data_IF_066622324985
#
_entry.id   IF_066622324985
#
_cell.length_a   1.000
_cell.length_b   1.000
_cell.length_c   1.000
_cell.angle_alpha   90.00
_cell.angle_beta   90.00
_cell.angle_gamma   90.00
#
_symmetry.space_group_name_H-M   'P 1'
#
loop_
_entity.id
_entity.type
_entity.pdbx_description
1 polymer ?
#
# COMPACT_ATOMS: atom_id res chain seq x y z
N UNK A 1 -47.14 -50.34 51.77
CA UNK A 1 -45.41 -50.45 52.03
C UNK A 1 -44.98 -49.11 51.66
N UNK A 2 -45.72 -47.95 51.08
CA UNK A 2 -45.90 -46.36 50.85
C UNK A 2 -45.83 -45.42 52.26
N UNK A 3 -46.59 -45.87 53.29
CA UNK A 3 -47.06 -45.21 54.45
C UNK A 3 -45.97 -44.48 55.36
N UNK A 4 -44.99 -45.16 54.94
CA UNK A 4 -43.41 -45.30 55.56
C UNK A 4 -42.83 -44.30 55.67
N UNK A 5 -42.78 -44.00 54.06
CA UNK A 5 -41.82 -43.40 53.17
C UNK A 5 -41.51 -41.50 53.77
N UNK A 6 -42.70 -41.26 54.19
CA UNK A 6 -42.35 -39.93 54.45
C UNK A 6 -43.00 -39.67 55.89
N UNK A 7 -42.99 -40.88 56.42
CA UNK A 7 -42.96 -40.17 58.32
C UNK A 7 -41.68 -39.92 58.36
N UNK A 8 -41.52 -38.65 59.41
CA UNK A 8 -40.30 -38.31 60.50
C UNK A 8 -39.68 -39.43 60.48
N UNK A 9 -38.39 -39.57 60.32
CA UNK A 9 -37.39 -40.76 60.86
C UNK A 9 -37.55 -40.50 62.69
N UNK A 10 -37.68 -39.77 62.99
CA UNK A 10 -38.38 -39.53 64.44
C UNK A 10 -39.81 -40.23 65.15
N UNK A 11 -40.77 -40.18 64.24
CA UNK A 11 -41.58 -40.79 64.56
C UNK A 11 -41.63 -42.48 64.17
N UNK A 12 -41.07 -42.90 63.12
CA UNK A 12 -40.50 -44.16 62.97
C UNK A 12 -39.74 -44.52 63.95
N UNK A 13 -38.54 -44.12 64.58
CA UNK A 13 -37.97 -44.31 65.47
C UNK A 13 -38.31 -44.23 66.59
N UNK A 14 -38.87 -43.44 67.03
CA UNK A 14 -39.68 -42.88 68.10
C UNK A 14 -40.86 -44.24 68.40
N UNK A 15 -41.63 -44.39 67.24
CA UNK A 15 -42.52 -45.46 67.18
C UNK A 15 -41.98 -46.89 67.71
N UNK A 16 -40.95 -47.25 66.89
CA UNK A 16 -40.45 -48.58 67.22
C UNK A 16 -40.01 -48.65 68.84
N UNK A 17 -39.33 -47.87 69.34
CA UNK A 17 -38.84 -47.93 70.49
C UNK A 17 -39.88 -47.31 71.49
N UNK A 18 -41.13 -46.99 71.16
CA UNK A 18 -42.07 -47.04 72.09
C UNK A 18 -43.04 -48.22 72.17
N UNK A 19 -43.20 -49.39 71.26
CA UNK A 19 -43.59 -50.23 70.89
C UNK A 19 -42.65 -51.04 71.78
N UNK A 20 -41.24 -51.34 71.21
CA UNK A 20 -40.20 -51.94 72.23
C UNK A 20 -40.11 -51.68 73.66
N UNK A 21 -40.80 -50.65 74.38
CA UNK A 21 -41.09 -50.21 76.11
C UNK A 21 -42.34 -50.71 76.35
N UNK A 22 -43.37 -50.58 75.52
CA UNK A 22 -44.63 -51.09 75.85
C UNK A 22 -44.70 -52.41 76.23
N UNK A 23 -43.71 -53.55 74.82
CA UNK A 23 -43.47 -54.89 74.86
C UNK A 23 -42.78 -55.47 76.19
N UNK A 24 -41.92 -54.90 76.61
CA UNK A 24 -40.89 -54.76 77.99
C UNK A 24 -41.96 -54.46 79.35
N UNK A 25 -42.74 -53.08 79.16
CA UNK A 25 -43.66 -53.34 80.41
C UNK A 25 -45.05 -53.95 80.51
N UNK A 26 -45.21 -54.67 79.16
CA UNK A 26 -46.09 -55.57 79.38
C UNK A 26 -45.58 -57.41 79.86
N UNK A 27 -44.72 -57.30 78.58
CA UNK A 27 -43.86 -58.92 79.03
C UNK A 27 -43.57 -58.93 81.01
N UNK A 28 -43.06 -57.68 81.31
CA UNK A 28 -42.85 -57.13 83.41
C UNK A 28 -43.99 -57.62 83.57
N UNK A 29 -44.89 -56.65 83.20
CA UNK A 29 -46.86 -56.66 84.09
C UNK A 29 -47.36 -58.14 84.22
N UNK A 30 -47.20 -58.98 82.59
CA UNK A 30 -47.49 -60.26 83.00
C UNK A 30 -46.60 -61.21 83.47
N UNK A 31 -45.10 -60.65 84.26
CA UNK A 31 -44.62 -61.68 85.38
C UNK A 31 -45.09 -60.75 86.73
N UNK A 32 -45.26 -59.70 86.43
CA UNK A 32 -46.37 -59.58 88.11
C UNK A 32 -47.43 -60.18 88.26
N UNK A 33 -47.94 -60.54 87.32
CA UNK A 33 -49.62 -61.37 87.57
C UNK A 33 -49.95 -62.52 88.43
N UNK A 34 -48.47 -63.50 87.80
CA UNK A 34 -48.19 -64.64 88.06
C UNK A 34 -47.73 -64.73 89.76
N UNK A 35 -48.82 -65.95 89.89
CA UNK A 35 -48.87 -65.91 91.77
C UNK A 35 -47.65 -66.65 92.65
N UNK A 36 -46.38 -66.67 91.81
CA UNK A 36 -45.46 -67.54 92.41
C UNK A 36 -44.24 -67.14 92.80
N UNK A 37 -44.47 -65.71 92.27
CA UNK A 37 -43.58 -64.68 92.24
C UNK A 37 -43.23 -63.90 93.69
N UNK A 38 -41.78 -63.74 93.66
CA UNK A 38 -41.28 -63.05 95.40
C UNK A 38 -41.15 -61.61 94.86
N UNK A 39 -40.97 -61.03 96.33
CA UNK A 39 -40.92 -59.40 95.84
C UNK A 39 -39.50 -58.81 95.32
N UNK A 40 -38.52 -59.61 95.49
CA UNK A 40 -37.25 -59.52 94.81
C UNK A 40 -37.33 -59.22 93.05
N UNK A 41 -37.94 -59.82 92.18
CA UNK A 41 -38.77 -59.87 90.92
C UNK A 41 -39.85 -58.33 90.96
N UNK A 42 -40.42 -57.80 91.47
CA UNK A 42 -40.74 -56.30 91.22
C UNK A 42 -39.86 -55.36 91.41
N UNK A 43 -38.55 -55.55 92.12
CA UNK A 43 -37.49 -54.34 92.01
C UNK A 43 -36.50 -54.44 90.96
N UNK A 44 -36.91 -56.05 90.37
CA UNK A 44 -35.75 -56.11 89.19
C UNK A 44 -36.33 -55.88 87.71
N UNK A 45 -37.99 -55.87 87.68
CA UNK A 45 -38.94 -55.69 86.51
C UNK A 45 -38.59 -53.67 86.88
N UNK A 46 -38.84 -53.13 87.75
CA UNK A 46 -38.67 -51.53 88.09
C UNK A 46 -37.11 -51.31 87.21
N UNK A 47 -36.30 -52.18 87.87
CA UNK A 47 -35.14 -51.46 87.27
C UNK A 47 -34.83 -51.38 85.66
N UNK A 48 -35.26 -52.89 85.08
CA UNK A 48 -35.23 -52.65 83.96
C UNK A 48 -36.45 -51.87 83.01
N UNK A 49 -37.41 -51.34 83.70
CA UNK A 49 -38.49 -50.26 82.72
C UNK A 49 -37.65 -49.06 83.48
N UNK A 50 -36.89 -48.83 84.27
CA UNK A 50 -35.92 -47.70 84.60
C UNK A 50 -35.03 -47.61 83.56
N UNK A 51 -34.29 -48.55 83.13
CA UNK A 51 -33.13 -48.55 82.46
C UNK A 51 -33.54 -48.20 80.95
N UNK A 52 -34.99 -49.45 80.85
CA UNK A 52 -34.93 -48.91 78.82
C UNK A 52 -35.90 -47.74 78.96
N UNK A 53 -36.59 -46.92 79.87
CA UNK A 53 -36.53 -45.27 79.27
C UNK A 53 -35.52 -44.49 79.95
N UNK A 54 -34.15 -44.62 79.99
CA UNK A 54 -33.24 -43.98 80.04
C UNK A 54 -32.65 -44.24 78.70
N UNK A 55 -32.58 -45.13 78.21
CA UNK A 55 -31.73 -45.30 77.13
C UNK A 55 -32.83 -44.87 76.09
N UNK A 56 -34.13 -44.91 76.15
CA UNK A 56 -34.94 -44.28 74.96
C UNK A 56 -34.80 -43.00 74.91
N UNK A 57 -34.67 -42.34 76.41
CA UNK A 57 -34.33 -40.70 76.51
C UNK A 57 -33.22 -40.81 75.72
N UNK A 58 -32.25 -41.36 75.96
CA UNK A 58 -30.53 -41.16 75.39
C UNK A 58 -30.49 -41.46 74.04
N UNK A 59 -31.38 -41.91 74.14
CA UNK A 59 -31.55 -42.31 72.20
C UNK A 59 -32.23 -41.23 71.39
N UNK A 60 -33.10 -40.47 71.93
CA UNK A 60 -33.70 -39.79 71.62
C UNK A 60 -32.93 -38.63 71.16
N UNK A 61 -32.42 -38.20 72.62
CA UNK A 61 -31.19 -36.94 72.56
C UNK A 61 -30.37 -37.30 71.40
N UNK A 62 -30.08 -38.15 71.30
CA UNK A 62 -28.73 -38.42 70.25
C UNK A 62 -29.26 -38.59 69.26
N UNK A 63 -30.57 -39.05 68.68
CA UNK A 63 -31.47 -38.88 67.09
C UNK A 63 -31.21 -37.77 66.88
N UNK A 64 -31.75 -36.60 67.91
CA UNK A 64 -32.23 -35.08 67.81
C UNK A 64 -30.66 -34.44 67.55
N UNK A 65 -30.12 -34.81 68.74
CA UNK A 65 -28.71 -33.64 68.69
C UNK A 65 -27.56 -33.89 67.63
N UNK A 66 -27.39 -35.44 67.50
CA UNK A 66 -26.59 -35.35 66.28
C UNK A 66 -27.13 -35.72 65.18
N UNK A 67 -28.04 -36.10 64.87
CA UNK A 67 -28.91 -36.92 63.51
C UNK A 67 -29.96 -35.86 62.91
N UNK A 68 -30.29 -34.86 63.37
CA UNK A 68 -32.03 -34.06 62.61
C UNK A 68 -31.45 -32.76 63.03
N UNK A 69 -30.71 -32.05 64.20
CA UNK A 69 -30.17 -30.85 63.89
C UNK A 69 -29.17 -30.64 62.80
N UNK A 70 -27.72 -31.63 63.09
CA UNK A 70 -27.55 -31.01 61.92
C UNK A 70 -27.57 -31.29 60.60
N UNK A 71 -28.66 -32.28 60.18
CA UNK A 71 -29.18 -32.53 58.83
C UNK A 71 -29.93 -31.29 58.45
N UNK A 72 -30.65 -30.62 59.27
CA UNK A 72 -31.66 -29.43 59.28
C UNK A 72 -30.52 -28.14 59.21
N UNK A 73 -29.92 -28.26 59.74
CA UNK A 73 -28.92 -26.85 59.47
C UNK A 73 -28.03 -27.30 57.71
N UNK A 74 -27.53 -28.43 57.94
CA UNK A 74 -26.91 -28.87 56.21
C UNK A 74 -28.00 -28.37 55.23
N UNK A 75 -29.56 -28.95 55.47
CA UNK A 75 -30.68 -28.44 54.11
C UNK A 75 -31.13 -26.79 54.36
N UNK A 76 -30.64 -26.00 55.50
CA UNK A 76 -30.16 -24.82 55.16
C UNK A 76 -28.87 -23.92 54.78
N UNK A 77 -27.86 -24.72 54.63
CA UNK A 77 -26.71 -24.42 53.84
C UNK A 77 -27.28 -24.69 52.40
N UNK A 78 -27.63 -25.77 52.24
CA UNK A 78 -28.19 -26.04 50.99
C UNK A 78 -29.02 -25.30 50.00
N UNK A 79 -30.03 -25.27 51.04
CA UNK A 79 -31.02 -24.08 50.20
C UNK A 79 -30.28 -22.76 49.93
N UNK A 80 -29.43 -21.99 50.68
CA UNK A 80 -28.83 -20.47 50.95
C UNK A 80 -28.02 -20.64 49.80
N UNK A 81 -27.19 -22.21 49.25
CA UNK A 81 -26.78 -22.32 47.88
C UNK A 81 -26.98 -22.41 46.89
N UNK A 82 -28.74 -23.11 47.05
CA UNK A 82 -29.23 -22.52 45.72
C UNK A 82 -30.12 -21.37 45.66
N UNK A 83 -30.22 -20.90 46.63
CA UNK A 83 -30.57 -19.36 46.17
C UNK A 83 -29.39 -18.46 46.13
N UNK A 84 -27.85 -19.00 45.39
CA UNK A 84 -26.74 -18.52 44.96
C UNK A 84 -25.99 -17.66 46.21
N UNK A 85 -26.35 -18.30 47.53
CA UNK A 85 -25.29 -17.40 48.47
C UNK A 85 -23.99 -18.66 49.18
N UNK A 86 -22.71 -18.60 48.19
CA UNK A 86 -22.00 -19.04 48.37
C UNK A 86 -20.86 -18.23 49.34
N UNK A 87 -21.44 -17.19 50.43
CA UNK A 87 -20.32 -16.96 51.12
C UNK A 87 -20.77 -17.41 52.87
N UNK A 88 -21.72 -18.59 53.02
CA UNK A 88 -21.87 -18.95 54.27
C UNK A 88 -20.84 -19.94 55.12
N UNK A 89 -20.32 -20.29 56.00
CA UNK A 89 -19.07 -20.72 56.31
C UNK A 89 -19.96 -22.22 56.78
N UNK A 90 -19.75 -23.19 56.89
CA UNK A 90 -20.15 -24.36 56.98
C UNK A 90 -19.22 -24.59 58.02
N UNK A 91 -19.77 -25.04 59.30
CA UNK A 91 -19.12 -25.01 60.55
C UNK A 91 -18.99 -26.98 60.16
N UNK A 92 -17.70 -27.68 60.39
CA UNK A 92 -17.31 -28.84 60.45
C UNK A 92 -17.93 -29.92 61.41
N UNK A 93 -18.94 -30.45 61.42
CA UNK A 93 -19.61 -31.30 62.43
C UNK A 93 -19.19 -32.87 62.74
N UNK A 94 -18.79 -33.24 63.96
CA UNK A 94 -18.55 -34.59 64.13
C UNK A 94 -17.86 -35.87 62.88
N UNK A 95 -17.43 -36.90 63.60
CA UNK A 95 -17.23 -37.84 62.85
C UNK A 95 -18.30 -38.95 62.57
N UNK A 96 -19.86 -38.46 62.54
CA UNK A 96 -20.56 -39.70 62.30
C UNK A 96 -20.90 -39.68 61.06
N UNK A 97 -21.88 -40.19 59.83
CA UNK A 97 -22.37 -40.15 58.81
C UNK A 97 -22.52 -39.50 58.35
N UNK A 98 -23.53 -38.37 59.15
CA UNK A 98 -23.98 -36.93 58.91
C UNK A 98 -23.05 -35.68 58.77
N UNK A 99 -21.88 -36.24 59.74
CA UNK A 99 -20.85 -35.32 59.73
C UNK A 99 -19.78 -35.76 58.56
N UNK A 100 -19.92 -36.69 57.90
CA UNK A 100 -19.34 -36.90 56.68
C UNK A 100 -19.67 -35.95 55.30
N UNK A 101 -20.85 -35.73 55.83
CA UNK A 101 -21.27 -34.49 54.31
C UNK A 101 -20.78 -33.52 54.74
N UNK A 102 -21.26 -32.95 55.79
CA UNK A 102 -20.14 -31.01 55.62
C UNK A 102 -18.94 -31.36 55.63
N UNK A 103 -17.91 -32.05 55.17
CA UNK A 103 -16.53 -31.37 54.21
C UNK A 103 -16.72 -31.73 52.39
N UNK A 104 -17.83 -32.61 52.30
CA UNK A 104 -18.20 -32.70 51.13
C UNK A 104 -19.18 -31.51 50.46
N UNK A 105 -19.94 -30.91 51.30
CA UNK A 105 -20.74 -29.96 50.99
C UNK A 105 -20.25 -28.28 51.08
N UNK A 106 -18.91 -28.38 52.41
CA UNK A 106 -17.66 -27.17 52.09
C UNK A 106 -17.47 -27.14 50.80
N UNK A 107 -16.43 -28.61 50.35
CA UNK A 107 -15.84 -28.61 48.69
C UNK A 107 -16.57 -28.34 47.87
N UNK A 108 -17.99 -28.63 47.85
CA UNK A 108 -18.69 -27.83 46.85
C UNK A 108 -19.17 -26.46 46.47
N UNK A 109 -19.31 -26.20 47.79
CA UNK A 109 -19.58 -24.68 48.00
C UNK A 109 -18.30 -23.48 47.93
N UNK A 110 -17.18 -24.50 48.03
CA UNK A 110 -15.80 -23.86 47.72
C UNK A 110 -15.66 -24.05 46.23
N UNK A 111 -15.88 -25.31 45.84
CA UNK A 111 -15.59 -25.40 43.99
C UNK A 111 -16.41 -24.27 42.98
N UNK A 112 -17.92 -24.24 43.61
CA UNK A 112 -18.79 -23.45 42.83
C UNK A 112 -18.58 -21.64 43.54
N UNK A 113 -18.06 -21.80 44.30
CA UNK A 113 -17.04 -20.24 44.25
C UNK A 113 -16.37 -19.60 43.95
N UNK A 114 -15.16 -20.56 43.45
CA UNK A 114 -14.19 -20.38 42.67
C UNK A 114 -14.58 -20.36 40.88
N UNK A 115 -15.42 -21.39 40.74
CA UNK A 115 -15.97 -21.33 39.09
C UNK A 115 -16.59 -19.74 38.91
N UNK A 116 -17.47 -19.30 39.62
CA UNK A 116 -18.00 -17.88 39.84
C UNK A 116 -16.98 -17.06 39.51
N UNK A 117 -16.49 -17.02 40.50
CA UNK A 117 -15.18 -15.83 40.62
C UNK A 117 -14.06 -16.26 39.39
N UNK A 118 -13.85 -17.38 38.95
CA UNK A 118 -12.98 -17.49 37.78
C UNK A 118 -14.15 -16.52 36.28
N UNK A 119 -15.37 -17.23 36.40
CA UNK A 119 -16.21 -16.19 35.39
C UNK A 119 -16.42 -14.54 35.53
N UNK A 120 -16.11 -14.32 36.73
CA UNK A 120 -16.52 -13.00 36.43
C UNK A 120 -15.03 -12.03 36.52
N UNK A 121 -14.14 -12.65 36.64
CA UNK A 121 -12.71 -12.50 36.16
C UNK A 121 -12.65 -12.50 34.66
N UNK A 122 -12.76 -13.33 34.12
CA UNK A 122 -12.97 -13.53 32.67
C UNK A 122 -14.13 -12.66 31.59
N UNK A 123 -15.48 -12.41 32.46
CA UNK A 123 -16.33 -11.60 31.86
C UNK A 123 -15.65 -9.79 31.80
N UNK A 124 -15.02 -9.58 33.50
CA UNK A 124 -14.21 -8.12 33.27
C UNK A 124 -13.40 -8.08 32.32
N UNK A 125 -12.31 -9.35 31.93
CA UNK A 125 -11.20 -9.23 31.14
C UNK A 125 -11.76 -9.09 29.66
N UNK A 126 -12.75 -10.00 29.33
CA UNK A 126 -13.60 -10.02 28.30
C UNK A 126 -13.93 -8.20 28.14
N UNK A 127 -14.30 -7.61 28.82
CA UNK A 127 -15.56 -6.44 28.75
C UNK A 127 -14.09 -5.44 28.23
N UNK A 128 -12.97 -5.99 28.95
CA UNK A 128 -11.82 -4.81 28.52
C UNK A 128 -11.53 -5.03 27.13
N UNK A 129 -11.30 -5.86 26.68
CA UNK A 129 -10.87 -6.40 25.67
C UNK A 129 -12.27 -5.80 24.22
N UNK A 130 -13.17 -6.06 24.45
CA UNK A 130 -13.90 -5.49 23.65
C UNK A 130 -13.68 -3.85 23.26
N UNK A 131 -13.64 -3.35 24.53
CA UNK A 131 -13.51 -1.94 24.31
C UNK A 131 -12.29 -1.34 23.75
N UNK A 132 -11.06 -2.09 23.66
CA UNK A 132 -9.78 -2.11 23.12
C UNK A 132 -10.04 -2.39 21.30
N UNK A 133 -10.81 -3.96 21.52
CA UNK A 133 -11.35 -4.41 19.96
C UNK A 133 -12.20 -3.16 19.22
N UNK A 134 -13.26 -2.07 19.76
CA UNK A 134 -14.43 -0.81 19.43
C UNK A 134 -13.16 0.20 19.03
N UNK A 135 -12.04 0.06 19.56
CA UNK A 135 -11.19 1.64 19.91
C UNK A 135 -10.29 0.86 18.26
N UNK A 136 -9.96 0.45 18.30
CA UNK A 136 -8.56 -0.31 17.20
C UNK A 136 -9.84 -0.54 15.77
N UNK A 137 -11.32 -1.10 15.82
CA UNK A 137 -11.80 -0.94 14.37
C UNK A 137 -12.26 0.58 14.28
N UNK A 138 -12.50 1.71 15.02
CA UNK A 138 -12.74 2.87 14.73
C UNK A 138 -11.22 3.33 14.60
N UNK A 139 -10.17 2.66 14.79
CA UNK A 139 -8.98 3.36 13.98
C UNK A 139 -8.93 2.72 12.78
N UNK A 140 -9.25 1.78 12.58
CA UNK A 140 -9.64 0.82 10.88
C UNK A 140 -10.28 1.61 10.20
N UNK A 141 -11.86 2.12 10.48
CA UNK A 141 -12.72 2.76 9.75
C UNK A 141 -11.79 3.98 9.11
N UNK A 142 -10.95 4.84 9.93
CA UNK A 142 -10.62 6.39 9.91
C UNK A 142 -9.62 6.38 9.22
N UNK A 143 -8.77 5.36 9.07
CA UNK A 143 -7.62 5.01 8.40
C UNK A 143 -8.16 4.28 7.24
N UNK A 144 -9.01 3.56 6.76
CA UNK A 144 -9.36 3.41 5.53
C UNK A 144 -10.39 4.51 4.62
N UNK A 145 -11.08 5.05 5.28
CA UNK A 145 -11.47 6.52 4.81
C UNK A 145 -10.00 7.73 3.85
N UNK A 146 -9.23 7.66 4.88
CA UNK A 146 -8.29 8.37 4.47
C UNK A 146 -7.24 7.93 3.44
N UNK A 147 -7.63 6.50 3.06
CA UNK A 147 -6.56 5.46 2.54
C UNK A 147 -7.78 5.75 0.79
N UNK A 148 -8.75 5.96 1.14
CA UNK A 148 -9.87 5.89 0.23
C UNK A 148 -9.60 7.21 -0.60
N UNK A 149 -9.24 8.37 0.27
CA UNK A 149 -8.86 9.58 -0.09
C UNK A 149 -7.74 9.70 -1.02
N UNK A 150 -6.92 8.90 -0.33
CA UNK A 150 -5.41 8.84 -1.11
C UNK A 150 -5.46 8.35 -2.05
N UNK A 151 -6.12 6.92 -2.44
CA UNK A 151 -6.53 6.24 -3.62
C UNK A 151 -7.96 7.43 -4.84
N UNK A 152 -8.63 7.72 -4.53
CA UNK A 152 -8.75 8.96 -5.42
C UNK A 152 -8.12 10.07 -6.11
N UNK A 153 -7.28 10.24 -5.14
CA UNK A 153 -6.46 11.40 -5.35
C UNK A 153 -5.18 10.83 -6.49
N UNK A 154 -4.73 9.74 -6.26
CA UNK A 154 -3.53 8.80 -6.94
C UNK A 154 -4.36 8.82 -8.39
N UNK A 155 -5.31 8.36 -8.26
CA UNK A 155 -6.29 8.19 -9.80
C UNK A 155 -6.14 9.13 -10.41
N UNK A 156 -6.70 10.51 -10.11
CA UNK A 156 -6.91 11.38 -10.94
C UNK A 156 -5.23 11.98 -11.27
N UNK A 157 -4.16 11.72 -10.48
CA UNK A 157 -2.99 12.27 -10.82
C UNK A 157 -2.53 11.36 -12.13
N UNK A 158 -3.01 9.44 -12.17
CA UNK A 158 -2.74 8.82 -12.91
C UNK A 158 -3.20 9.25 -13.96
N UNK A 159 -4.58 9.59 -14.16
CA UNK A 159 -5.17 9.94 -15.59
C UNK A 159 -4.50 11.54 -16.16
N UNK A 160 -4.04 12.50 -15.30
CA UNK A 160 -3.26 13.72 -15.72
C UNK A 160 -2.08 13.25 -16.09
N UNK A 161 -1.08 12.07 -15.65
CA UNK A 161 -0.30 11.73 -16.41
C UNK A 161 -0.31 11.14 -17.38
N UNK A 162 -1.58 9.99 -17.33
CA UNK A 162 -1.67 9.29 -18.98
C UNK A 162 -1.87 10.63 -19.78
N UNK A 163 -2.71 11.41 -19.59
CA UNK A 163 -2.85 12.63 -20.46
C UNK A 163 -1.70 13.10 -21.37
N UNK A 164 -0.58 13.37 -20.07
CA UNK A 164 0.73 14.27 -20.38
C UNK A 164 1.74 13.95 -21.26
N UNK A 165 1.67 12.39 -21.04
CA UNK A 165 2.36 11.45 -21.69
C UNK A 165 2.17 11.06 -23.06
N UNK A 166 0.32 10.82 -23.14
CA UNK A 166 0.23 10.77 -24.55
C UNK A 166 0.45 12.01 -25.25
N UNK A 167 0.24 13.24 -24.93
CA UNK A 167 0.65 14.86 -25.65
C UNK A 167 2.03 15.07 -25.75
N UNK A 168 2.84 13.78 -24.73
CA UNK A 168 3.99 13.94 -25.12
C UNK A 168 4.71 13.02 -26.86
N UNK A 169 3.57 11.39 -26.59
CA UNK A 169 4.08 10.72 -27.75
C UNK A 169 3.47 11.69 -28.96
N UNK A 170 2.23 12.57 -28.93
CA UNK A 170 2.18 13.13 -30.11
C UNK A 170 2.92 14.02 -30.81
N UNK A 171 3.32 15.20 -29.55
CA UNK A 171 4.39 16.12 -30.04
C UNK A 171 5.78 15.76 -30.28
N UNK A 172 6.18 14.28 -30.09
CA UNK A 172 7.39 14.07 -30.40
C UNK A 172 7.19 13.40 -31.71
N UNK A 173 5.92 12.33 -32.60
CA UNK A 173 6.06 11.96 -33.79
C UNK A 173 5.92 13.42 -34.58
N UNK A 174 4.93 14.28 -34.12
CA UNK A 174 5.04 15.97 -34.92
C UNK A 174 6.52 16.03 -35.25
N UNK A 175 7.21 16.61 -34.29
CA UNK A 175 8.96 16.88 -33.94
C UNK A 175 9.40 16.18 -35.35
N UNK A 176 9.21 14.61 -34.84
CA UNK A 176 10.17 13.96 -35.48
C UNK A 176 9.66 14.17 -37.24
N UNK A 177 8.39 14.87 -37.69
CA UNK A 177 8.19 14.94 -38.70
C UNK A 177 8.66 16.43 -39.07
N UNK A 178 8.24 17.58 -38.35
CA UNK A 178 9.42 18.66 -38.94
C UNK A 178 10.53 18.49 -38.93
N UNK A 179 11.43 17.49 -38.38
CA UNK A 179 12.78 17.49 -38.06
C UNK A 179 12.80 16.47 -39.39
N UNK A 180 12.23 16.02 -39.96
CA UNK A 180 12.61 15.08 -41.35
C UNK A 180 11.89 16.00 -42.73
N UNK A 181 10.90 17.28 -42.54
CA UNK A 181 10.71 18.28 -43.36
C UNK A 181 12.43 19.23 -43.36
N UNK A 182 13.08 19.51 -42.22
CA UNK A 182 13.76 20.13 -42.35
C UNK A 182 15.05 19.74 -42.57
N UNK A 183 15.45 18.46 -42.44
CA UNK A 183 16.52 17.85 -42.97
C UNK A 183 15.96 17.47 -44.72
N UNK A 184 15.37 17.14 -45.21
CA UNK A 184 14.55 17.27 -46.71
C UNK A 184 15.43 18.85 -47.54
N UNK A 185 14.70 19.91 -46.56
CA UNK A 185 15.24 21.51 -46.92
C UNK A 185 16.89 21.52 -46.96
N UNK A 186 17.45 20.99 -45.94
CA UNK A 186 18.88 20.89 -45.76
C UNK A 186 19.40 20.51 -46.92
N UNK A 187 18.79 19.25 -47.62
CA UNK A 187 19.48 18.28 -48.78
C UNK A 187 19.28 19.31 -49.76
N UNK A 188 17.99 20.15 -50.20
CA UNK A 188 18.15 20.81 -51.24
C UNK A 188 18.83 21.65 -51.61
N UNK A 189 19.08 22.03 -50.02
CA UNK A 189 20.35 23.91 -49.96
C UNK A 189 21.43 23.54 -50.00
N UNK A 190 22.00 22.35 -49.45
CA UNK A 190 23.35 21.59 -50.10
C UNK A 190 23.69 21.87 -51.84
N UNK A 191 22.57 20.48 -52.35
CA UNK A 191 22.44 20.64 -54.23
C UNK A 191 22.57 22.27 -54.53
N UNK A 192 21.87 22.93 -53.77
CA UNK A 192 21.92 24.25 -54.57
C UNK A 192 23.25 24.81 -54.92
N UNK A 193 23.66 25.25 -53.53
CA UNK A 193 25.70 25.29 -52.99
C UNK A 193 26.89 24.30 -54.39
N UNK A 194 26.47 23.49 -54.24
CA UNK A 194 27.04 22.33 -55.40
C UNK A 194 26.88 22.96 -56.67
N UNK A 195 25.80 23.23 -56.96
CA UNK A 195 25.38 23.88 -58.05
C UNK A 195 25.94 25.11 -58.52
N UNK A 196 26.10 26.23 -57.29
CA UNK A 196 26.58 27.23 -57.63
C UNK A 196 28.70 27.26 -57.55
N UNK A 197 28.73 26.27 -56.57
CA UNK A 197 30.47 26.01 -56.96
C UNK A 197 30.58 25.97 -58.51
N UNK A 198 29.55 24.83 -59.55
CA UNK A 198 30.44 23.85 -60.69
C UNK A 198 29.91 25.64 -61.31
N UNK A 199 28.54 26.58 -60.85
CA UNK A 199 28.58 28.14 -61.94
C UNK A 199 29.97 28.38 -61.74
N UNK A 200 30.45 28.64 -60.77
CA UNK A 200 32.00 29.78 -60.09
C UNK A 200 32.83 28.77 -60.95
N UNK A 201 33.16 27.48 -60.92
CA UNK A 201 34.35 26.78 -61.62
C UNK A 201 34.10 27.06 -63.34
N UNK A 202 32.77 27.18 -63.82
CA UNK A 202 32.78 26.99 -64.90
C UNK A 202 33.13 28.70 -65.56
N UNK A 203 32.80 29.53 -64.56
CA UNK A 203 33.19 30.95 -64.90
C UNK A 203 34.26 31.56 -64.83
N UNK A 204 35.64 30.68 -63.76
CA UNK A 204 36.83 30.67 -63.43
C UNK A 204 37.25 30.26 -64.93
N UNK A 205 36.51 29.08 -65.60
CA UNK A 205 37.83 28.40 -66.37
C UNK A 205 37.16 29.77 -67.63
N UNK A 206 36.34 29.99 -68.10
CA UNK A 206 35.72 30.95 -69.17
C UNK A 206 36.35 32.45 -68.96
N UNK A 207 36.84 33.03 -67.74
CA UNK A 207 37.53 33.92 -67.68
C UNK A 207 39.38 33.72 -67.92
N UNK A 208 39.38 32.14 -67.82
CA UNK A 208 41.06 32.13 -67.98
C UNK A 208 40.74 32.02 -70.06
N UNK A 209 39.68 31.53 -70.65
CA UNK A 209 40.22 31.88 -71.60
C UNK A 209 40.04 33.73 -72.40
N UNK A 210 39.31 34.23 -71.60
CA UNK A 210 39.23 35.63 -71.68
C UNK A 210 40.54 36.43 -71.67
N UNK A 211 41.54 35.87 -70.75
CA UNK A 211 42.80 35.99 -70.45
C UNK A 211 43.49 35.61 -71.81
N UNK A 212 43.33 34.95 -71.53
CA UNK A 212 44.39 33.88 -73.09
C UNK A 212 44.39 34.91 -74.38
N UNK A 213 42.74 35.16 -74.34
CA UNK A 213 42.62 35.98 -75.90
C UNK A 213 43.04 37.22 -75.85
N UNK A 214 42.87 37.95 -74.65
CA UNK A 214 43.40 39.76 -73.97
C UNK A 214 45.03 39.80 -74.04
N UNK A 215 46.01 38.59 -74.29
CA UNK A 215 47.32 38.22 -74.10
C UNK A 215 47.62 38.45 -75.24
N UNK A 216 46.61 37.68 -76.73
CA UNK A 216 46.82 37.48 -77.52
C UNK A 216 46.72 38.87 -78.28
N UNK A 217 45.81 39.26 -78.29
CA UNK A 217 45.28 40.77 -78.23
C UNK A 217 46.44 41.74 -78.20
N UNK A 218 47.08 42.00 -76.98
CA UNK A 218 48.13 42.69 -76.70
C UNK A 218 49.30 42.33 -77.35
N UNK A 219 49.64 41.07 -77.94
CA UNK A 219 50.71 41.05 -78.61
C UNK A 219 50.67 41.48 -80.01
N UNK A 220 49.25 41.47 -80.59
CA UNK A 220 48.77 41.54 -82.01
C UNK A 220 49.01 43.35 -81.91
N UNK A 221 48.67 44.11 -81.09
CA UNK A 221 48.49 45.33 -80.62
C UNK A 221 50.21 46.00 -80.97
N UNK A 222 51.36 45.07 -80.06
CA UNK A 222 52.21 45.54 -80.23
C UNK A 222 53.16 44.92 -81.39
N UNK A 223 52.97 43.88 -82.39
CA UNK A 223 53.28 43.55 -83.48
C UNK A 223 52.87 44.57 -84.89
N UNK A 224 51.81 45.12 -84.11
CA UNK A 224 51.22 46.61 -85.44
C UNK A 224 51.96 47.76 -85.16
N UNK A 225 52.07 47.85 -83.76
CA UNK A 225 53.08 48.96 -83.48
C UNK A 225 54.26 49.50 -83.78
N UNK A 226 55.10 47.93 -84.10
CA UNK A 226 56.56 47.95 -84.48
C UNK A 226 56.16 48.00 -86.15
N UNK A 227 55.02 47.65 -86.81
CA UNK A 227 54.53 47.65 -87.95
C UNK A 227 54.71 48.46 -88.57
N UNK A 228 53.95 49.77 -87.57
CA UNK A 228 53.57 50.94 -88.06
C UNK A 228 54.88 51.75 -88.42
N UNK A 229 55.87 51.35 -86.56
CA UNK A 229 56.98 52.66 -86.83
C UNK A 229 58.26 52.05 -87.89
N UNK A 230 58.23 50.73 -88.43
CA UNK A 230 58.92 50.42 -89.77
C UNK A 230 58.39 51.29 -91.32
N UNK A 231 57.17 51.52 -91.74
CA UNK A 231 56.38 51.76 -92.02
C UNK A 231 56.83 53.55 -91.84
N UNK A 232 56.98 54.36 -90.75
CA UNK A 232 57.33 55.79 -90.50
C UNK A 232 58.13 55.58 -90.67
N UNK A 233 59.59 54.85 -90.86
CA UNK A 233 60.78 55.16 -90.90
C UNK A 233 61.05 55.17 -92.31
N UNK A 234 60.26 54.20 -92.93
CA UNK A 234 60.73 54.29 -94.55
C UNK A 234 59.53 55.19 -95.51
N UNK A 235 58.45 55.68 -94.50
CA UNK A 235 58.18 56.46 -95.14
C UNK A 235 58.78 58.16 -95.03
N UNK A 236 59.43 58.21 -94.01
CA UNK A 236 61.23 59.05 -93.75
C UNK A 236 61.87 59.05 -95.00
N UNK A 237 62.46 57.76 -95.18
CA UNK A 237 63.65 57.66 -96.10
C UNK A 237 62.94 58.12 -97.47
N UNK A 238 61.95 57.90 -97.62
CA UNK A 238 61.27 58.18 -99.24
C UNK A 238 61.21 59.81 -99.50
N UNK A 239 61.21 60.80 -98.49
CA UNK A 239 61.09 62.38 -98.43
C UNK A 239 59.90 62.73 -98.75
N UNK A 240 59.92 63.52 -99.82
CA UNK A 240 58.10 64.76 -99.72
C UNK A 240 57.47 63.65 -100.59
N UNK A 241 57.57 62.28 -101.05
CA UNK A 241 56.85 61.17 -101.47
C UNK A 241 56.35 60.15 -100.29
N UNK A 242 56.38 60.38 -99.39
CA UNK A 242 56.33 59.62 -98.12
C UNK A 242 55.53 60.30 -97.34
N UNK A 243 55.22 61.83 -97.40
CA UNK A 243 54.54 62.48 -96.44
C UNK A 243 53.15 62.00 -95.82
N UNK A 244 52.47 61.27 -97.39
CA UNK A 244 51.12 61.28 -97.16
C UNK A 244 50.84 59.52 -95.99
N UNK A 245 51.86 58.66 -96.47
CA UNK A 245 52.30 57.29 -95.76
C UNK A 245 52.53 56.96 -94.25
N UNK A 246 53.51 58.72 -93.99
CA UNK A 246 53.93 58.86 -92.98
C UNK A 246 52.92 59.42 -91.50
N UNK A 247 51.84 59.92 -92.47
CA UNK A 247 50.62 60.16 -91.46
C UNK A 247 49.79 59.01 -91.20
N UNK A 248 49.39 58.44 -91.96
CA UNK A 248 48.84 56.55 -91.87
C UNK A 248 49.56 56.27 -90.84
N UNK A 249 50.87 55.96 -91.33
CA UNK A 249 52.02 54.83 -90.42
C UNK A 249 51.90 55.43 -88.37
N UNK A 250 51.68 57.14 -88.86
CA UNK A 250 51.52 57.42 -87.05
C UNK A 250 50.19 57.28 -86.38
N UNK A 251 49.10 57.36 -87.58
CA UNK A 251 47.43 56.86 -86.72
C UNK A 251 47.88 56.06 -86.50
N UNK A 252 47.90 54.46 -87.61
CA UNK A 252 48.21 52.90 -87.29
C UNK A 252 48.73 52.67 -85.94
N UNK A 253 49.99 53.57 -85.59
CA UNK A 253 50.95 53.45 -84.30
C UNK A 253 50.19 53.51 -83.35
N UNK A 254 49.47 55.00 -83.07
CA UNK A 254 48.62 55.56 -82.40
C UNK A 254 47.28 54.68 -82.04
N UNK A 255 46.44 54.47 -82.92
CA UNK A 255 45.71 52.91 -82.88
C UNK A 255 46.26 51.72 -82.33
N UNK A 256 47.18 51.21 -82.43
CA UNK A 256 48.25 49.97 -81.93
C UNK A 256 47.92 50.27 -80.48
N UNK A 257 48.22 51.63 -80.00
CA UNK A 257 49.01 52.23 -78.67
C UNK A 257 47.43 51.77 -77.78
N UNK A 258 46.84 52.40 -78.70
CA UNK A 258 45.29 52.79 -77.94
C UNK A 258 44.45 51.19 -77.87
N UNK A 259 44.78 50.29 -78.85
CA UNK A 259 44.50 49.18 -78.72
C UNK A 259 45.15 48.02 -77.19
N UNK A 260 46.19 48.07 -76.97
CA UNK A 260 47.57 47.43 -75.91
C UNK A 260 47.01 48.31 -75.00
N UNK A 261 46.72 49.33 -74.45
CA UNK A 261 46.13 49.86 -73.64
C UNK A 261 44.86 49.52 -73.15
N UNK A 262 43.93 49.10 -73.94
CA UNK A 262 42.74 48.88 -73.66
C UNK A 262 42.41 46.94 -73.49
N UNK A 263 43.53 46.63 -74.08
CA UNK A 263 44.03 45.20 -73.97
C UNK A 263 44.49 45.30 -72.04
N UNK A 264 45.20 45.67 -71.69
CA UNK A 264 45.89 45.61 -70.46
C UNK A 264 44.38 45.92 -69.25
N UNK A 265 43.57 47.03 -69.83
CA UNK A 265 42.59 47.24 -68.63
C UNK A 265 41.63 46.04 -68.71
N UNK A 266 41.57 45.77 -70.10
CA UNK A 266 40.42 44.32 -69.95
C UNK A 266 41.14 42.91 -69.20
N UNK A 267 42.55 43.13 -68.95
CA UNK A 267 43.18 41.94 -68.31
C UNK A 267 43.33 42.46 -67.18
N UNK A 268 43.29 43.61 -66.31
CA UNK A 268 43.16 44.03 -65.33
C UNK A 268 41.52 43.78 -64.72
N UNK A 269 40.52 44.18 -64.99
CA UNK A 269 39.46 43.29 -65.07
C UNK A 269 39.00 41.85 -64.74
N UNK A 270 39.87 41.01 -65.70
CA UNK A 270 39.78 39.71 -65.34
C UNK A 270 40.17 39.49 -64.30
N UNK A 271 41.24 39.74 -64.08
CA UNK A 271 42.02 39.48 -62.70
C UNK A 271 41.41 39.63 -62.02
N UNK A 272 41.04 40.60 -61.55
CA UNK A 272 39.70 41.17 -60.51
C UNK A 272 38.82 40.30 -60.43
N UNK A 273 38.15 39.92 -61.79
CA UNK A 273 36.84 38.74 -61.56
C UNK A 273 37.15 37.39 -60.90
N UNK A 274 38.39 36.82 -61.65
CA UNK A 274 38.83 36.04 -60.90
C UNK A 274 39.20 35.69 -59.53
N UNK A 275 39.53 36.80 -59.02
CA UNK A 275 39.55 36.98 -57.87
C UNK A 275 38.26 37.18 -56.79
N UNK A 276 37.32 37.62 -57.41
CA UNK A 276 36.31 37.29 -56.96
C UNK A 276 35.59 35.87 -56.92
N UNK A 277 35.80 35.46 -57.99
CA UNK A 277 35.49 33.90 -58.20
C UNK A 277 35.83 32.84 -57.27
N UNK A 278 37.34 33.13 -57.07
CA UNK A 278 37.59 32.28 -56.20
C UNK A 278 37.48 32.55 -54.24
N UNK A 279 37.08 33.59 -54.06
CA UNK A 279 36.60 34.45 -52.78
C UNK A 279 34.84 33.67 -53.03
N UNK A 280 33.78 33.41 -53.88
CA UNK A 280 33.08 32.57 -54.34
C UNK A 280 32.79 31.59 -53.86
N UNK A 281 34.17 30.88 -54.66
CA UNK A 281 34.68 29.03 -54.26
C UNK A 281 34.54 28.99 -52.96
N UNK A 282 35.83 29.87 -52.38
CA UNK A 282 35.67 29.36 -51.04
C UNK A 282 34.34 29.75 -49.78
N UNK A 283 33.58 30.60 -50.48
CA UNK A 283 32.45 30.94 -49.23
C UNK A 283 31.20 30.21 -49.79
N UNK A 284 31.26 29.15 -50.70
CA UNK A 284 30.15 27.96 -50.93
C UNK A 284 31.07 26.77 -50.48
N UNK A 285 32.00 26.79 -50.66
CA UNK A 285 32.72 25.44 -49.60
C UNK A 285 32.43 25.50 -48.32
N UNK A 286 32.84 26.66 -47.68
CA UNK A 286 32.07 27.02 -46.24
C UNK A 286 30.56 26.34 -45.84
N UNK A 287 29.98 27.37 -47.36
CA UNK A 287 28.48 27.02 -46.67
C UNK A 287 28.23 25.57 -46.99
N UNK A 288 28.22 24.81 -48.11
CA UNK A 288 28.85 23.07 -48.34
C UNK A 288 28.42 22.60 -46.74
N UNK A 289 29.89 22.69 -46.12
CA UNK A 289 30.42 22.39 -45.28
C UNK A 289 29.39 22.73 -44.13
N UNK A 290 29.31 23.87 -43.40
CA UNK A 290 27.94 24.25 -42.48
C UNK A 290 26.84 23.52 -42.27
N UNK A 291 26.06 23.44 -43.91
CA UNK A 291 25.05 22.70 -44.44
C UNK A 291 24.81 21.19 -44.22
N UNK A 292 26.09 20.53 -44.18
CA UNK A 292 26.48 19.65 -43.77
C UNK A 292 26.45 19.25 -42.29
N UNK A 293 26.99 19.91 -41.52
CA UNK A 293 26.71 19.65 -39.72
C UNK A 293 25.79 20.40 -39.61
N UNK A 294 24.55 20.90 -39.98
CA UNK A 294 23.53 21.11 -39.78
C UNK A 294 22.40 20.00 -40.22
N UNK A 295 22.86 19.10 -41.51
CA UNK A 295 22.00 18.07 -41.36
C UNK A 295 22.43 17.03 -40.41
N UNK A 296 23.61 16.70 -39.86
CA UNK A 296 23.79 15.86 -38.97
C UNK A 296 23.75 16.49 -37.31
N UNK A 297 23.11 17.64 -37.20
CA UNK A 297 22.94 17.96 -36.05
C UNK A 297 20.96 17.37 -35.80
N UNK A 298 20.45 18.08 -37.24
CA UNK A 298 18.76 17.56 -37.50
C UNK A 298 18.64 15.93 -37.42
N UNK A 299 19.78 15.27 -37.78
CA UNK A 299 19.76 13.45 -38.01
C UNK A 299 19.87 13.20 -36.34
N UNK A 300 20.74 14.06 -35.28
CA UNK A 300 20.86 13.94 -34.52
C UNK A 300 19.39 14.46 -33.32
N UNK A 301 18.61 15.52 -33.88
CA UNK A 301 17.28 15.55 -32.93
C UNK A 301 16.17 15.11 -33.35
N UNK A 302 16.31 14.15 -34.90
CA UNK A 302 15.17 13.24 -35.38
C UNK A 302 15.77 11.95 -33.73
N UNK A 303 16.94 11.35 -34.07
CA UNK A 303 17.31 10.38 -32.93
C UNK A 303 16.59 11.00 -31.84
N UNK A 304 16.83 11.72 -30.94
CA UNK A 304 16.80 11.83 -29.76
C UNK A 304 14.90 12.02 -29.00
N UNK A 305 14.26 12.37 -30.62
CA UNK A 305 12.95 12.40 -30.44
C UNK A 305 11.97 11.25 -30.36
N UNK A 306 12.78 10.53 -31.58
CA UNK A 306 12.54 8.72 -31.23
C UNK A 306 12.60 8.17 -30.13
N UNK A 307 13.90 8.23 -29.06
CA UNK A 307 14.07 7.91 -28.08
C UNK A 307 12.78 8.37 -27.35
N UNK A 308 12.68 9.91 -27.21
CA UNK A 308 11.41 10.16 -26.19
C UNK A 308 9.86 9.45 -26.72
N UNK A 309 9.94 8.99 -28.12
CA UNK A 309 8.52 8.23 -28.44
C UNK A 309 8.50 7.42 -27.82
N UNK A 310 9.13 6.49 -28.00
CA UNK A 310 9.90 5.11 -27.05
C UNK A 310 9.86 5.25 -25.76
N UNK A 311 10.12 6.08 -25.26
CA UNK A 311 10.25 6.35 -23.23
C UNK A 311 8.40 6.64 -23.18
N UNK A 312 7.52 7.23 -24.00
CA UNK A 312 6.69 7.69 -23.81
C UNK A 312 5.58 6.92 -23.83
N UNK A 313 5.75 5.46 -25.01
CA UNK A 313 5.13 4.04 -24.75
C UNK A 313 5.76 3.20 -23.77
N UNK A 314 6.25 3.33 -23.14
CA UNK A 314 6.89 2.36 -21.87
C UNK A 314 6.39 3.19 -20.72
N UNK A 315 6.25 4.41 -20.57
CA UNK A 315 5.25 4.84 -19.50
C UNK A 315 3.99 4.99 -19.32
N UNK A 316 3.40 4.69 -20.65
CA UNK A 316 1.82 4.70 -20.89
C UNK A 316 1.38 3.29 -20.38
N UNK A 317 2.62 2.71 -20.53
CA UNK A 317 1.89 0.74 -20.40
C UNK A 317 2.68 0.95 -18.91
N UNK A 318 3.49 1.49 -18.27
CA UNK A 318 3.60 1.72 -16.79
C UNK A 318 2.64 2.26 -16.22
N UNK A 319 1.73 3.68 -16.55
CA UNK A 319 0.60 3.87 -16.15
C UNK A 319 -0.06 3.22 -16.23
N UNK A 320 -0.50 2.01 -17.49
CA UNK A 320 -1.24 0.99 -17.25
C UNK A 320 -1.56 0.31 -16.32
N UNK A 321 -0.60 0.19 -15.53
CA UNK A 321 -0.14 -1.01 -14.60
C UNK A 321 -0.35 -0.51 -13.41
N UNK A 322 0.77 0.70 -13.15
CA UNK A 322 -0.24 1.13 -12.14
C UNK A 322 -1.24 1.37 -11.86
N UNK A 323 -2.29 1.89 -12.77
CA UNK A 323 -3.90 2.19 -12.30
C UNK A 323 -4.54 0.68 -12.22
N UNK A 324 -3.44 -0.18 -12.64
CA UNK A 324 -4.52 -1.50 -11.98
C UNK A 324 -4.36 -2.59 -11.02
N UNK A 325 -2.86 -1.53 -10.52
CA UNK A 325 -2.52 -1.68 -8.69
C UNK A 325 -3.23 -0.41 -7.92
N UNK A 326 -3.73 0.46 -8.06
CA UNK A 326 -4.55 1.68 -7.70
C UNK A 326 -5.99 0.48 -7.74
N UNK A 327 -6.55 0.30 -8.78
CA UNK A 327 -7.77 -0.71 -8.69
C UNK A 327 -7.78 -1.55 -7.56
N UNK A 328 -6.74 -2.30 -7.48
CA UNK A 328 -7.12 -3.21 -6.70
C UNK A 328 -6.98 -3.23 -5.15
N UNK A 329 -6.10 -1.80 -4.69
CA UNK A 329 -6.17 -1.12 -3.63
C UNK A 329 -7.82 -0.62 -3.04
N UNK A 330 -8.15 0.08 -4.31
CA UNK A 330 -9.34 0.51 -3.96
C UNK A 330 -10.56 -0.35 -3.81
N UNK A 331 -10.13 -1.74 -4.26
CA UNK A 331 -11.19 -3.16 -3.82
C UNK A 331 -10.77 -3.80 -2.40
N UNK A 332 -9.24 -3.50 -2.06
CA UNK A 332 -8.94 -3.77 -0.66
C UNK A 332 -9.42 -2.76 -0.11
N UNK A 333 -9.43 -1.31 0.13
CA UNK A 333 -10.06 -0.39 0.81
C UNK A 333 -11.32 -0.64 0.85
N UNK A 334 -11.64 -1.05 -0.08
CA UNK A 334 -13.89 -1.86 0.07
C UNK A 334 -14.01 -1.94 0.97
N UNK A 335 -13.08 -3.86 0.92
CA UNK A 335 -13.53 -4.91 1.63
C UNK A 335 -13.11 -4.28 3.03
N UNK A 336 -11.74 -4.00 3.66
CA UNK A 336 -11.75 -2.92 5.24
C UNK A 336 -13.07 -2.40 5.34
N UNK A 337 -13.62 -1.58 4.78
CA UNK A 337 -14.48 -1.09 5.54
C UNK A 337 -15.73 -1.85 5.43
N UNK A 338 -16.03 -3.18 4.55
CA UNK A 338 -17.21 -4.14 5.14
C UNK A 338 -16.55 -4.84 6.53
N UNK A 339 -15.40 -4.68 6.26
CA UNK A 339 -14.97 -5.49 7.50
C UNK A 339 -14.98 -4.99 8.85
N UNK A 340 -14.31 -3.99 8.68
CA UNK A 340 -14.80 -2.71 9.85
C UNK A 340 -16.44 -2.76 10.26
N UNK A 341 -17.83 -2.49 9.32
CA UNK A 341 -18.65 -2.55 9.74
C UNK A 341 -18.99 -3.89 10.43
N UNK A 342 -18.41 -4.75 9.80
CA UNK A 342 -18.91 -6.27 10.49
C UNK A 342 -18.52 -6.43 11.96
N UNK A 343 -16.89 -6.15 12.01
CA UNK A 343 -16.57 -6.21 13.12
C UNK A 343 -17.18 -5.11 14.54
N UNK A 344 -17.76 -3.94 14.31
CA UNK A 344 -18.30 -3.18 15.00
C UNK A 344 -19.78 -3.69 15.94
N UNK A 345 -20.27 -4.60 14.69
CA UNK A 345 -21.80 -5.50 14.89
C UNK A 345 -21.19 -6.99 15.90
N UNK A 346 -20.29 -7.06 15.57
CA UNK A 346 -19.98 -8.69 16.43
C UNK A 346 -18.55 -8.39 17.70
N UNK A 347 -18.62 -6.97 17.94
CA UNK A 347 -17.77 -6.28 19.15
C UNK A 347 -19.66 -6.24 20.34
N UNK A 348 -20.39 -5.30 19.36
CA UNK A 348 -21.80 -5.07 19.92
C UNK A 348 -21.83 -6.21 20.38
N UNK A 349 -22.26 -7.65 19.54
CA UNK A 349 -23.11 -8.45 19.95
C UNK A 349 -22.67 -9.34 21.26
N UNK A 350 -20.62 -9.22 21.05
CA UNK A 350 -20.06 -9.86 22.02
C UNK A 350 -20.36 -8.98 23.22
N UNK A 351 -20.38 -7.67 23.42
CA UNK A 351 -20.62 -6.89 24.44
C UNK A 351 -22.00 -7.62 25.00
N UNK A 352 -23.15 -7.65 24.48
CA UNK A 352 -24.42 -7.44 25.06
C UNK A 352 -24.32 -9.33 25.78
N UNK A 353 -23.33 -10.24 25.15
CA UNK A 353 -23.52 -11.31 25.87
C UNK A 353 -22.43 -11.98 26.97
N UNK A 354 -21.67 -10.57 27.10
CA UNK A 354 -20.69 -10.88 28.38
C UNK A 354 -22.09 -10.00 29.59
N UNK A 355 -22.39 -9.29 28.76
CA UNK A 355 -23.54 -8.25 29.79
C UNK A 355 -24.34 -9.32 30.59
N UNK A 356 -25.39 -10.06 29.53
CA UNK A 356 -25.85 -11.00 29.96
C UNK A 356 -25.06 -12.09 31.09
N UNK A 357 -23.72 -12.19 30.23
CA UNK A 357 -23.27 -13.76 31.55
C UNK A 357 -22.68 -12.98 32.89
N UNK A 358 -22.51 -11.66 32.99
CA UNK A 358 -22.49 -10.93 34.22
C UNK A 358 -23.83 -11.13 35.01
N UNK A 359 -24.99 -10.50 34.61
CA UNK A 359 -25.87 -10.65 35.28
C UNK A 359 -26.24 -12.30 35.78
N UNK A 360 -25.92 -12.98 34.95
CA UNK A 360 -25.92 -14.20 35.59
C UNK A 360 -25.57 -14.61 36.92
N UNK A 361 -24.21 -14.50 36.67
CA UNK A 361 -23.07 -14.75 37.93
C UNK A 361 -23.33 -14.07 39.32
N UNK A 362 -23.89 -12.47 38.85
CA UNK A 362 -24.19 -11.47 39.74
C UNK A 362 -25.44 -11.79 40.97
N UNK A 363 -26.08 -13.14 40.38
CA UNK A 363 -27.04 -13.96 41.34
C UNK A 363 -26.31 -14.33 42.66
N UNK A 364 -25.27 -14.98 42.13
CA UNK A 364 -23.98 -15.72 43.26
C UNK A 364 -23.44 -14.55 44.11
N UNK A 365 -23.61 -14.67 44.79
CA UNK A 365 -22.80 -13.90 46.49
C UNK A 365 -21.90 -14.68 46.81
N UNK A 366 -20.77 -14.65 46.31
CA UNK A 366 -19.59 -15.06 46.70
C UNK A 366 -19.24 -14.58 48.30
N UNK A 367 -17.82 -14.83 48.52
CA UNK A 367 -17.40 -14.89 50.25
C UNK A 367 -16.00 -13.62 49.95
N UNK A 368 -17.16 -12.44 50.72
CA UNK A 368 -15.78 -11.16 50.73
C UNK A 368 -14.60 -11.75 50.77
N UNK A 369 -13.50 -11.22 49.83
CA UNK A 369 -12.11 -11.88 50.45
C UNK A 369 -11.50 -10.62 50.58
N UNK A 370 -11.83 -10.55 51.93
CA UNK A 370 -11.49 -9.05 52.98
C UNK A 370 -10.09 -9.97 54.03
N UNK A 371 -10.51 -11.22 53.63
CA UNK A 371 -9.07 -12.21 55.10
C UNK A 371 -8.29 -12.56 54.16
N UNK A 372 -7.42 -12.27 53.59
CA UNK A 372 -5.84 -12.52 52.92
C UNK A 372 -5.22 -11.84 52.61
N UNK A 373 -3.72 -10.90 53.74
CA UNK A 373 -2.79 -10.54 53.40
C UNK A 373 -2.39 -10.75 54.87
#
# INVERSE_FOLDING_TARGET
MDVFKNLPIRITVMGIMVVMLLLVIADSLMLFTAESVTGWHHVVAAVIIALAAVILIMTNIYLVRCLMRPLAELKQYLLSMADGNLNNRITLFGDNCVGQLYPLISTLQKNNAEIVSSIRTCTGDLHRQMRTLSDENGALAARTEQGAAAVVETAASMEQLSATVGLNADNAVTASGMAREAAASAQDTCEMVVRVKNTMAETEAASAKINDITTIINSIAFQTNILALNASVEAARAGEQGRGFAVVATEVRNLAQRCAGSAKDIAALIASATTLIQEGVTLAENAEASMSAMTDSINNVSRVIGEIAVSSEEQSRGIQQARMAVNEVDRITQQNNQMAEQSTTLVSALQQLTEQLNHEVDLFRLPDNTLQH
#
